data_IF_295850612373
#
_entry.id   IF_295850612373
#
_cell.length_a   1.000
_cell.length_b   1.000
_cell.length_c   1.000
_cell.angle_alpha   90.00
_cell.angle_beta   90.00
_cell.angle_gamma   90.00
#
_symmetry.space_group_name_H-M   'P 1'
#
loop_
_entity.id
_entity.type
_entity.pdbx_description
1 polymer ?
#
# COMPACT_ATOMS: atom_id res chain seq x y z
N UNK A 1 -17.24 -9.40 10.02
CA UNK A 1 -16.04 -10.45 10.26
C UNK A 1 -15.28 -9.45 9.36
N UNK A 2 -14.49 -7.69 10.54
CA UNK A 2 -14.04 -7.01 9.45
C UNK A 2 -12.44 -7.73 9.67
N UNK A 3 -11.50 -8.70 9.98
CA UNK A 3 -10.58 -8.65 9.49
C UNK A 3 -10.89 -10.37 9.45
N UNK A 4 -11.31 -11.04 8.65
CA UNK A 4 -11.67 -12.21 8.14
C UNK A 4 -11.17 -13.58 8.89
N UNK A 5 -11.55 -13.34 11.00
CA UNK A 5 -10.67 -13.62 11.89
C UNK A 5 -11.88 -14.71 12.19
N UNK A 6 -12.76 -15.23 11.64
CA UNK A 6 -13.55 -16.16 11.90
C UNK A 6 -12.97 -17.74 12.31
N UNK A 7 -11.71 -17.91 11.41
CA UNK A 7 -11.53 -19.27 11.26
C UNK A 7 -10.19 -19.37 12.20
N UNK A 8 -10.20 -18.46 12.98
CA UNK A 8 -9.23 -18.56 14.38
C UNK A 8 -9.63 -18.11 15.24
N UNK A 9 -10.82 -17.42 15.48
CA UNK A 9 -12.05 -16.43 17.05
C UNK A 9 -11.60 -17.72 17.93
N UNK A 10 -11.44 -18.56 18.29
CA UNK A 10 -11.57 -19.93 19.03
C UNK A 10 -9.98 -20.33 19.14
N UNK A 11 -9.34 -19.63 18.97
CA UNK A 11 -7.17 -19.97 18.97
C UNK A 11 -7.01 -19.23 19.81
N UNK A 12 -5.99 -19.49 20.56
CA UNK A 12 -5.39 -19.02 21.55
C UNK A 12 -4.59 -17.88 20.85
N UNK A 13 -3.96 -16.80 21.40
CA UNK A 13 -3.23 -16.00 20.41
C UNK A 13 -2.20 -16.39 20.35
N UNK A 14 -1.40 -17.02 21.24
CA UNK A 14 0.10 -17.49 21.13
C UNK A 14 0.10 -18.66 19.93
N UNK A 15 -0.37 -19.49 19.21
CA UNK A 15 -0.96 -20.20 18.33
C UNK A 15 -1.13 -19.70 16.92
N UNK A 16 -1.37 -18.36 16.98
CA UNK A 16 -1.27 -17.83 15.84
C UNK A 16 -0.43 -17.41 15.33
N UNK A 17 -0.40 -17.66 13.60
CA UNK A 17 0.78 -17.02 12.63
C UNK A 17 1.21 -15.67 13.08
N UNK A 18 2.03 -14.93 12.12
CA UNK A 18 2.73 -13.38 13.08
C UNK A 18 1.35 -12.36 11.62
N UNK A 19 0.64 -13.05 10.68
CA UNK A 19 -0.08 -12.13 10.23
C UNK A 19 -1.76 -12.58 10.81
N UNK A 20 -2.35 -13.56 11.09
CA UNK A 20 -3.08 -13.38 12.26
C UNK A 20 -2.78 -12.75 13.69
N UNK A 21 -1.95 -12.84 13.82
CA UNK A 21 -1.49 -11.81 15.04
C UNK A 21 -1.91 -10.10 15.16
N UNK A 22 -1.58 -9.61 13.49
CA UNK A 22 -1.82 -8.48 13.21
C UNK A 22 -2.77 -8.25 12.71
N UNK A 23 -3.95 -9.03 12.28
CA UNK A 23 -5.19 -9.30 11.93
C UNK A 23 -6.15 -8.60 13.33
N UNK A 24 -5.50 -9.58 14.23
CA UNK A 24 -6.41 -9.28 15.56
C UNK A 24 -5.99 -8.47 16.52
N UNK A 25 -4.83 -7.87 16.22
CA UNK A 25 -4.72 -6.01 16.83
C UNK A 25 -5.09 -5.15 16.12
N UNK A 26 -5.47 -5.66 14.90
CA UNK A 26 -6.30 -4.17 13.99
C UNK A 26 -7.38 -4.80 14.29
N UNK A 27 -7.83 -5.46 14.67
CA UNK A 27 -9.30 -5.94 14.51
C UNK A 27 -9.68 -5.11 16.49
N UNK A 28 -8.64 -5.10 17.00
CA UNK A 28 -8.99 -4.10 18.40
C UNK A 28 -9.16 -3.24 18.34
N UNK A 29 -7.95 -2.48 17.65
CA UNK A 29 -8.12 -0.86 17.11
C UNK A 29 -9.74 -0.84 16.24
N UNK A 30 -9.95 -1.17 15.61
CA UNK A 30 -11.60 -1.08 14.97
C UNK A 30 -12.62 -1.16 15.74
N UNK A 31 -12.18 -2.13 16.96
CA UNK A 31 -13.48 -1.99 17.97
C UNK A 31 -13.63 -0.85 18.87
N UNK A 32 -12.12 -0.31 19.25
CA UNK A 32 -12.01 0.69 19.68
C UNK A 32 -13.07 2.58 19.20
N UNK A 33 -13.56 1.95 18.09
CA UNK A 33 -14.23 2.93 17.13
C UNK A 33 -13.47 4.40 16.93
N UNK A 34 -12.59 4.61 17.13
CA UNK A 34 -11.89 5.81 16.97
C UNK A 34 -11.73 6.40 15.59
N UNK A 35 -12.01 7.85 15.38
CA UNK A 35 -12.17 7.82 13.90
C UNK A 35 -10.42 8.40 13.55
N UNK A 36 -9.93 8.05 13.88
CA UNK A 36 -8.60 8.64 13.47
C UNK A 36 -7.70 7.25 13.55
N UNK A 37 -7.04 6.07 13.26
CA UNK A 37 -6.34 5.34 13.23
C UNK A 37 -4.98 5.45 12.80
N UNK A 38 -3.64 5.07 13.78
CA UNK A 38 -2.48 5.22 13.52
C UNK A 38 -1.43 3.64 13.36
N UNK A 39 -1.14 3.30 12.06
CA UNK A 39 -0.19 1.73 11.44
C UNK A 39 0.75 2.45 11.74
N UNK A 40 1.85 1.81 12.51
CA UNK A 40 3.22 1.66 12.12
C UNK A 40 3.75 0.30 11.59
N UNK A 41 4.14 0.41 10.22
CA UNK A 41 4.65 -0.88 9.48
C UNK A 41 3.89 -1.89 9.46
N UNK A 42 2.21 -1.82 9.06
CA UNK A 42 1.36 -3.20 9.67
C UNK A 42 1.42 -4.12 8.53
N UNK A 43 2.19 -4.08 7.23
CA UNK A 43 2.90 -5.43 6.78
C UNK A 43 4.25 -5.49 6.26
N UNK A 44 5.27 -5.31 7.55
CA UNK A 44 6.20 -5.49 7.31
C UNK A 44 6.43 -7.07 8.43
N UNK A 45 6.90 -7.80 7.53
CA UNK A 45 7.42 -9.06 7.52
C UNK A 45 6.40 -10.32 8.01
N UNK A 46 5.30 -9.86 6.90
CA UNK A 46 4.29 -10.41 6.37
C UNK A 46 4.62 -11.39 5.12
N UNK A 47 4.22 -12.25 4.61
CA UNK A 47 3.76 -12.54 3.54
C UNK A 47 2.94 -12.48 2.47
N UNK A 48 3.15 -12.16 1.24
CA UNK A 48 2.04 -11.75 0.08
C UNK A 48 0.76 -11.70 0.62
N UNK A 49 -0.19 -13.14 0.73
CA UNK A 49 -1.46 -13.11 0.99
C UNK A 49 -1.86 -12.35 2.56
N UNK A 50 -1.18 -12.37 3.52
CA UNK A 50 -1.36 -12.01 4.26
C UNK A 50 -1.11 -10.22 4.33
N UNK A 51 -0.20 -9.94 3.75
CA UNK A 51 0.43 -8.30 3.43
C UNK A 51 -1.27 -7.90 2.57
N UNK A 52 -2.11 -8.59 1.63
CA UNK A 52 -3.35 -8.48 0.86
C UNK A 52 -4.24 -8.33 1.97
N UNK A 53 -4.32 -9.45 2.71
CA UNK A 53 -5.95 -9.25 3.86
C UNK A 53 -5.28 -7.82 4.44
N UNK A 54 -4.14 -7.26 4.77
CA UNK A 54 -4.10 -6.39 5.96
C UNK A 54 -4.40 -4.43 5.17
N UNK A 55 -3.91 -5.26 3.53
CA UNK A 55 -4.58 -3.93 2.78
C UNK A 55 -5.77 -4.03 2.48
N UNK A 56 -6.55 -5.09 2.82
CA UNK A 56 -7.92 -5.07 2.19
C UNK A 56 -8.65 -4.27 3.74
N UNK A 57 -8.30 -4.80 4.59
CA UNK A 57 -9.07 -4.49 6.15
C UNK A 57 -8.86 -2.68 6.31
N UNK A 58 -7.27 -2.37 5.86
CA UNK A 58 -7.50 -0.71 5.51
C UNK A 58 -7.64 0.10 5.05
N UNK A 59 -8.34 -0.22 3.43
CA UNK A 59 -9.10 0.22 2.38
C UNK A 59 -10.42 0.13 2.75
N UNK A 60 -10.93 -0.89 4.08
CA UNK A 60 -12.16 -1.06 3.75
C UNK A 60 -12.84 0.11 5.48
N UNK A 61 -11.33 -0.03 6.37
CA UNK A 61 -11.75 0.94 7.29
C UNK A 61 -11.55 2.69 6.75
N UNK A 62 -10.96 2.79 5.63
CA UNK A 62 -10.66 4.27 5.04
C UNK A 62 -12.18 3.99 4.52
N UNK A 63 -13.01 3.31 3.70
CA UNK A 63 -13.93 3.11 2.81
C UNK A 63 -15.66 3.54 3.93
N UNK A 64 -15.12 3.77 5.51
CA UNK A 64 -15.86 3.26 6.05
C UNK A 64 -15.78 5.09 6.78
N UNK A 65 -14.86 5.99 6.09
CA UNK A 65 -14.62 6.68 6.78
C UNK A 65 -13.54 7.26 7.80
N UNK A 66 -13.26 6.44 8.30
CA UNK A 66 -12.15 6.42 9.15
C UNK A 66 -10.44 7.09 8.67
N UNK A 67 -10.01 7.82 9.31
CA UNK A 67 -8.90 8.55 9.17
C UNK A 67 -7.80 7.66 9.25
N UNK A 68 -6.74 7.16 8.30
CA UNK A 68 -5.69 6.37 8.56
C UNK A 68 -4.54 7.17 8.32
N UNK A 69 -3.33 6.68 9.28
CA UNK A 69 -2.04 7.81 9.06
C UNK A 69 -1.43 6.24 9.37
N UNK A 70 -0.48 6.10 7.86
CA UNK A 70 0.50 4.77 7.59
C UNK A 70 1.74 5.14 8.03
N UNK A 71 2.89 4.70 8.68
CA UNK A 71 4.31 4.29 8.40
C UNK A 71 4.90 3.09 7.34
N UNK A 72 5.54 3.51 6.57
CA UNK A 72 5.84 2.12 5.98
C UNK A 72 7.12 2.62 4.87
N UNK A 73 7.80 1.74 4.77
CA UNK A 73 9.62 1.88 3.67
C UNK A 73 9.26 1.13 2.82
N UNK A 74 7.95 0.37 2.69
CA UNK A 74 7.09 -0.29 1.62
C UNK A 74 6.55 0.95 0.30
N UNK A 75 7.38 1.49 -0.61
CA UNK A 75 7.04 2.54 -1.10
C UNK A 75 5.89 2.13 -2.19
N UNK A 76 5.96 0.80 -2.81
CA UNK A 76 4.68 0.37 -3.51
C UNK A 76 3.92 0.41 -2.69
N UNK A 77 3.32 -0.26 -1.33
CA UNK A 77 1.93 -0.27 -0.80
C UNK A 77 2.06 1.27 -0.42
N UNK A 78 2.76 2.31 0.07
CA UNK A 78 2.39 3.84 0.17
C UNK A 78 2.24 4.22 -0.80
N UNK A 79 2.60 4.32 -2.18
CA UNK A 79 1.73 4.51 -3.40
C UNK A 79 0.48 4.12 -4.45
N UNK A 80 0.04 3.07 -4.00
CA UNK A 80 -1.01 1.73 -4.35
C UNK A 80 -2.10 2.72 -3.07
N UNK A 81 -1.87 2.81 -1.50
CA UNK A 81 -3.14 3.31 -0.34
C UNK A 81 -3.44 4.57 -0.28
N UNK A 82 -2.22 5.70 -0.19
CA UNK A 82 -2.17 6.46 0.07
C UNK A 82 -2.57 7.68 -0.62
N UNK A 83 -3.14 8.57 -0.02
CA UNK A 83 -4.06 9.42 -1.25
C UNK A 83 -2.41 10.93 -0.93
N UNK A 84 -1.90 11.46 0.60
CA UNK A 84 -1.05 12.26 1.01
C UNK A 84 -0.26 11.43 1.75
N UNK A 85 1.33 12.51 1.44
CA UNK A 85 2.56 11.33 2.18
C UNK A 85 3.67 12.37 2.70
N UNK A 86 3.80 12.45 3.73
CA UNK A 86 5.15 13.09 4.42
C UNK A 86 6.22 12.21 4.36
N UNK A 87 7.09 12.97 3.79
CA UNK A 87 8.57 12.16 3.64
C UNK A 87 9.54 13.02 4.72
N UNK A 88 9.95 11.75 5.32
CA UNK A 88 10.41 11.78 6.79
C UNK A 88 11.90 11.98 6.29
N UNK A 89 13.01 12.76 7.25
CA UNK A 89 14.26 11.89 7.07
C UNK A 89 14.88 12.83 8.23
N UNK A 90 15.99 12.20 9.12
CA UNK A 90 16.73 12.84 10.21
C UNK A 90 15.39 13.83 11.22
N UNK A 91 14.01 12.96 11.50
CA UNK A 91 13.66 13.73 12.11
C UNK A 91 12.82 15.03 11.77
N UNK A 92 13.10 15.63 10.34
CA UNK A 92 12.24 16.22 9.85
C UNK A 92 11.73 15.86 8.61
N UNK A 93 10.44 16.38 8.31
CA UNK A 93 9.79 16.61 7.23
C UNK A 93 10.47 17.33 6.34
N UNK A 94 10.98 17.10 4.79
CA UNK A 94 11.33 17.16 3.50
C UNK A 94 10.65 17.37 2.49
N UNK A 95 9.49 16.66 2.88
CA UNK A 95 8.96 16.57 1.23
C UNK A 95 7.08 16.85 2.07
N UNK A 96 5.99 17.15 1.32
CA UNK A 96 5.00 16.72 1.66
C UNK A 96 3.75 16.75 0.46
N UNK A 97 2.76 16.30 0.19
CA UNK A 97 1.86 16.02 -1.01
C UNK A 97 0.90 15.44 -1.39
N UNK A 98 0.67 15.26 -2.11
CA UNK A 98 -0.18 14.14 -2.91
C UNK A 98 0.82 13.14 -3.26
N UNK A 99 0.41 11.23 -2.93
CA UNK A 99 1.48 10.66 -3.52
C UNK A 99 1.83 10.88 -4.60
N UNK A 100 1.29 10.96 -6.10
CA UNK A 100 1.58 10.83 -7.38
C UNK A 100 2.81 12.19 -7.48
N UNK A 101 2.73 13.36 -7.29
CA UNK A 101 3.54 15.08 -6.89
C UNK A 101 4.79 14.42 -6.18
N UNK A 102 4.73 13.86 -4.65
CA UNK A 102 5.85 13.30 -4.37
C UNK A 102 7.03 12.38 -4.94
N UNK A 103 6.29 11.46 -5.61
CA UNK A 103 7.35 10.46 -6.03
C UNK A 103 7.73 11.05 -7.78
N UNK A 104 7.53 12.50 -7.82
CA UNK A 104 8.00 12.78 -8.99
C UNK A 104 9.29 12.98 -8.70
N UNK A 105 9.54 14.06 -7.83
CA UNK A 105 10.85 14.31 -6.12
C UNK A 105 11.90 13.81 -6.48
N UNK A 106 12.78 13.31 -7.35
CA UNK A 106 13.87 12.71 -7.42
C UNK A 106 14.78 13.05 -6.63
N UNK A 107 15.24 14.13 -6.34
CA UNK A 107 16.14 14.43 -5.54
C UNK A 107 15.77 13.96 -3.88
N UNK A 108 14.61 14.69 -4.03
CA UNK A 108 13.72 14.15 -2.00
C UNK A 108 13.71 12.96 -2.08
N UNK A 109 13.35 11.85 -2.67
CA UNK A 109 13.09 10.74 -2.78
C UNK A 109 14.64 9.99 -2.52
N UNK A 110 15.72 10.06 -3.27
CA UNK A 110 17.00 10.14 -3.05
C UNK A 110 17.83 10.64 -1.50
N UNK A 111 17.66 11.70 -1.42
CA UNK A 111 18.05 12.24 -0.18
C UNK A 111 17.62 11.32 1.04
N UNK A 112 15.80 10.85 1.15
CA UNK A 112 15.37 10.63 2.11
C UNK A 112 16.16 8.70 1.88
N UNK A 113 16.87 8.35 1.34
CA UNK A 113 17.15 7.12 1.11
C UNK A 113 15.97 6.03 0.72
N UNK A 114 15.12 6.61 -0.02
CA UNK A 114 13.80 5.54 -0.31
C UNK A 114 14.02 5.28 -1.95
N UNK A 115 12.90 4.02 -2.35
CA UNK A 115 13.41 3.56 -3.34
C UNK A 115 11.72 4.22 -4.19
N UNK A 116 11.98 4.01 -5.67
CA UNK A 116 10.67 4.24 -6.39
C UNK A 116 9.85 3.31 -6.37
N UNK A 117 8.31 3.57 -6.11
CA UNK A 117 7.35 2.89 -6.60
C UNK A 117 7.81 2.26 -8.32
N UNK A 118 7.51 1.03 -8.61
CA UNK A 118 7.46 0.35 -9.40
C UNK A 118 7.04 1.19 -10.82
N UNK A 119 5.52 1.63 -10.35
CA UNK A 119 4.97 2.03 -11.70
C UNK A 119 5.33 3.65 -12.32
N UNK A 120 6.29 4.05 -11.27
CA UNK A 120 7.19 5.09 -11.04
C UNK A 120 8.22 5.15 -11.73
N UNK A 121 8.75 4.08 -11.96
CA UNK A 121 10.06 3.32 -12.48
C UNK A 121 9.58 3.14 -13.73
N UNK A 122 9.02 2.45 -13.77
CA UNK A 122 8.26 2.16 -15.16
C UNK A 122 7.98 3.01 -16.18
N UNK A 123 7.05 4.19 -15.74
CA UNK A 123 6.98 5.18 -16.55
C UNK A 123 7.93 6.41 -16.82
N UNK A 124 9.31 6.55 -16.14
CA UNK A 124 10.19 7.26 -16.03
C UNK A 124 11.44 6.62 -17.32
N UNK A 125 11.38 4.86 -17.71
CA UNK A 125 11.98 4.16 -18.00
C UNK A 125 11.83 4.46 -19.94
N UNK A 126 10.04 3.95 -19.28
CA UNK A 126 9.12 3.54 -21.19
C UNK A 126 8.24 5.14 -21.46
N UNK A 127 8.79 6.18 -20.82
CA UNK A 127 8.03 7.39 -21.38
C UNK A 127 6.09 7.29 -21.50
N UNK A 128 5.89 6.15 -20.57
CA UNK A 128 4.58 6.17 -20.03
C UNK A 128 3.67 7.25 -19.21
N UNK A 129 2.74 7.21 -19.35
CA UNK A 129 1.77 7.57 -18.66
C UNK A 129 2.33 7.37 -17.16
N UNK A 130 2.01 8.32 -16.14
CA UNK A 130 1.44 8.06 -14.57
C UNK A 130 1.07 7.24 -14.06
N UNK A 131 0.89 5.93 -13.97
CA UNK A 131 -0.57 5.22 -13.33
C UNK A 131 -0.11 4.94 -12.21
N UNK A 132 -1.45 5.01 -11.53
CA UNK A 132 -1.53 5.29 -10.29
C UNK A 132 -1.84 3.65 -9.62
N UNK A 133 -2.25 2.47 -10.52
CA UNK A 133 -2.81 1.36 -10.06
C UNK A 133 -2.42 0.69 -11.43
N UNK A 134 -1.61 -0.66 -11.19
CA UNK A 134 -1.87 -2.48 -11.92
C UNK A 134 -2.53 -1.89 -13.39
N UNK A 135 -3.83 -2.14 -13.10
CA UNK A 135 -5.01 -2.06 -13.58
C UNK A 135 -4.97 -1.19 -14.96
N UNK A 136 -4.81 0.46 -14.24
CA UNK A 136 -4.68 1.31 -14.83
C UNK A 136 -3.45 1.40 -16.55
N UNK A 137 -2.28 0.54 -15.58
CA UNK A 137 -1.29 0.36 -16.42
C UNK A 137 -2.14 -0.71 -18.08
N UNK A 138 -2.34 -1.73 -17.28
CA UNK A 138 -3.51 -2.87 -18.50
C UNK A 138 -3.87 -2.61 -19.45
N UNK A 139 -4.86 -1.76 -18.56
CA UNK A 139 -6.24 -0.97 -19.72
C UNK A 139 -5.27 -0.26 -21.01
N UNK A 140 -4.54 0.81 -20.33
CA UNK A 140 -3.74 1.64 -21.61
C UNK A 140 -2.75 0.36 -22.01
N UNK A 141 -2.10 -0.29 -21.59
CA UNK A 141 -1.58 -1.31 -22.43
C UNK A 141 -2.03 -2.09 -23.48
N UNK A 142 -3.89 -2.76 -23.15
CA UNK A 142 -4.49 -3.14 -23.89
C UNK A 142 -4.99 -2.27 -24.84
N UNK A 143 -5.42 -0.98 -24.83
CA UNK A 143 -5.74 0.00 -25.61
C UNK A 143 -4.79 0.52 -26.84
N UNK A 144 -3.54 0.51 -26.55
CA UNK A 144 -2.18 0.72 -27.47
C UNK A 144 -1.35 -0.16 -27.63
N UNK A 145 -1.61 -1.16 -27.36
CA UNK A 145 -0.99 -2.38 -27.78
C UNK A 145 -1.16 -3.56 -28.10
N UNK A 146 -2.52 -3.36 -27.71
CA UNK A 146 -3.35 -5.00 -27.53
C UNK A 146 -3.23 -5.97 -28.51
N UNK A 147 -3.17 -5.20 -29.84
CA UNK A 147 -3.48 -5.92 -31.29
C UNK A 147 -2.07 -7.01 -31.40
N UNK A 148 -1.24 -6.25 -30.75
CA UNK A 148 0.51 -6.51 -31.40
C UNK A 148 0.79 -7.85 -30.39
N UNK A 149 -0.13 -8.06 -29.21
CA UNK A 149 0.26 -9.45 -28.53
C UNK A 149 -0.11 -10.97 -28.46
N UNK A 150 -1.37 -10.53 -28.83
CA UNK A 150 -2.37 -11.93 -29.62
C UNK A 150 -1.72 -12.64 -30.16
N UNK A 151 -0.30 -12.41 -30.98
CA UNK A 151 0.81 -13.39 -31.36
C UNK A 151 1.74 -14.06 -30.80
N UNK A 152 2.14 -13.87 -29.29
CA UNK A 152 2.88 -15.13 -28.53
C UNK A 152 2.36 -15.88 -27.92
N UNK A 153 0.95 -16.43 -28.24
CA UNK A 153 0.12 -17.22 -27.40
C UNK A 153 -0.24 -18.24 -28.21
N UNK A 154 0.61 -18.85 -29.48
CA UNK A 154 0.34 -20.14 -30.01
C UNK A 154 1.70 -21.14 -29.54
#
# INVERSE_FOLDING_TARGET
>A
DAVNGKEFINRPVHSLSFGQKKRVAIASVIAMENELVLLDEPTAGLDPESTRAIVDIIKKMHAQGKKIVITSHDMNLIYDICDFVYVLNQGKIIDEGKVEDVFTHEDIIKEAGLEFPWLVKLNKHMNLPLFRKEEDLYNYWDENFGENLKVISK
#
